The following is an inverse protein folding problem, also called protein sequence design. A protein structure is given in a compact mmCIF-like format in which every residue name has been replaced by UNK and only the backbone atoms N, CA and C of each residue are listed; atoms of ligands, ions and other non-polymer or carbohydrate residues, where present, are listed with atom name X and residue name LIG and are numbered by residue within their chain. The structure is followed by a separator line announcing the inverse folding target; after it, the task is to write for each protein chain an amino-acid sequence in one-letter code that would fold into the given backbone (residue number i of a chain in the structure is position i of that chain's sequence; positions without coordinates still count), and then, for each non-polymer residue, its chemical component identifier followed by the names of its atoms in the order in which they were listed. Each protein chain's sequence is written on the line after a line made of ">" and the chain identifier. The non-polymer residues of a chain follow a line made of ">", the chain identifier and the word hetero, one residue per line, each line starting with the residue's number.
data_IF_519741488592
#
_entry.id   IF_519741488592
#
_cell.length_a   1.000
_cell.length_b   1.000
_cell.length_c   1.000
_cell.angle_alpha   90.00
_cell.angle_beta   90.00
_cell.angle_gamma   90.00
#
_symmetry.space_group_name_H-M   'P 1'
#
loop_
_entity.id
_entity.type
_entity.pdbx_description
1 polymer ?
#
# COMPACT_ATOMS: atom_id res chain seq x y z
N UNK A 1 8.97 10.52 -28.08
CA UNK A 1 10.15 10.59 -27.36
C UNK A 1 10.36 9.08 -25.98
N UNK A 2 10.95 8.56 -25.91
CA UNK A 2 11.06 7.74 -24.41
C UNK A 2 10.62 8.52 -23.26
N UNK A 3 9.81 8.37 -22.80
CA UNK A 3 9.74 8.99 -21.34
C UNK A 3 10.24 8.79 -20.43
N UNK A 4 10.91 10.07 -19.78
CA UNK A 4 11.85 10.83 -19.23
C UNK A 4 12.08 9.96 -18.06
N UNK A 5 13.86 9.73 -17.48
CA UNK A 5 13.63 8.37 -16.64
C UNK A 5 12.98 8.94 -14.78
N UNK A 6 12.46 10.39 -14.82
CA UNK A 6 11.92 10.80 -13.71
C UNK A 6 10.29 10.35 -13.68
N UNK A 7 9.85 10.56 -15.34
CA UNK A 7 8.27 9.84 -15.73
C UNK A 7 8.47 8.05 -15.65
N UNK A 8 9.21 7.81 -15.50
CA UNK A 8 9.25 6.08 -14.65
C UNK A 8 9.27 5.96 -13.32
N UNK A 9 10.29 6.68 -13.00
CA UNK A 9 10.11 6.61 -11.18
C UNK A 9 8.96 6.84 -10.65
N UNK A 10 8.41 8.01 -11.19
CA UNK A 10 7.09 8.57 -10.95
C UNK A 10 5.30 7.72 -11.12
N UNK A 11 6.06 6.48 -12.42
CA UNK A 11 5.08 5.83 -13.06
C UNK A 11 5.18 4.28 -11.74
N UNK A 12 6.22 4.40 -11.55
CA UNK A 12 6.19 2.74 -10.27
C UNK A 12 5.89 3.00 -8.85
N UNK A 13 6.37 4.53 -8.54
CA UNK A 13 5.74 4.76 -7.27
C UNK A 13 4.14 5.24 -7.57
N UNK A 14 3.70 5.63 -8.24
CA UNK A 14 2.21 5.69 -8.35
C UNK A 14 1.57 4.31 -8.19
N UNK A 15 1.42 3.33 -8.96
CA UNK A 15 1.45 1.85 -8.84
C UNK A 15 1.48 1.28 -7.29
N UNK A 16 2.47 1.55 -6.83
CA UNK A 16 2.91 1.38 -4.86
C UNK A 16 2.08 1.90 -4.26
N UNK A 17 1.79 3.43 -4.75
CA UNK A 17 0.30 3.78 -3.58
C UNK A 17 -0.93 3.20 -4.27
N UNK A 18 -0.90 2.57 -5.36
CA UNK A 18 -2.62 2.48 -5.77
C UNK A 18 -2.93 1.08 -4.88
N UNK A 19 -1.52 0.27 -5.11
CA UNK A 19 -1.85 -1.42 -4.16
C UNK A 19 -1.92 -1.04 -3.06
N UNK A 20 -1.22 -0.24 -2.03
CA UNK A 20 -0.76 0.41 -1.08
C UNK A 20 -2.75 0.27 -0.33
N UNK A 21 -3.02 1.83 -1.43
CA UNK A 21 -4.59 2.28 -0.69
C UNK A 21 -5.58 1.09 -0.96
N UNK A 22 -5.44 0.03 -2.16
CA UNK A 22 -6.28 -0.63 -2.66
C UNK A 22 -6.48 -1.95 -1.47
N UNK A 23 -5.52 -2.31 -0.87
CA UNK A 23 -4.91 -3.37 0.40
C UNK A 23 -5.68 -2.56 1.35
N UNK A 24 -5.33 -1.22 2.02
CA UNK A 24 -5.99 -0.62 3.19
C UNK A 24 -7.32 -0.85 2.70
N UNK A 25 -8.24 -0.27 1.62
CA UNK A 25 -9.77 -0.01 1.66
C UNK A 25 -10.14 -1.60 1.61
N UNK A 26 -9.67 -3.18 1.04
CA UNK A 26 -9.96 -3.83 1.58
C UNK A 26 -9.68 -4.38 2.52
N UNK A 27 -8.47 -4.33 3.16
CA UNK A 27 -9.10 -4.46 4.64
C UNK A 27 -10.07 -4.04 5.56
N UNK A 28 -10.57 -2.95 5.02
CA UNK A 28 -11.69 -2.13 5.78
C UNK A 28 -12.66 -2.61 5.76
N UNK A 29 -13.06 -3.42 4.24
CA UNK A 29 -13.90 -4.62 3.81
C UNK A 29 -14.15 -5.45 4.95
N UNK A 30 -12.96 -6.36 4.94
CA UNK A 30 -12.99 -7.52 5.47
C UNK A 30 -13.46 -7.15 7.02
N UNK A 31 -12.51 -5.94 7.37
CA UNK A 31 -12.91 -5.56 8.88
C UNK A 31 -14.41 -5.52 9.15
N UNK A 32 -15.09 -4.32 8.34
CA UNK A 32 -16.25 -4.32 8.73
C UNK A 32 -17.58 -5.83 8.10
N UNK A 33 -16.88 -6.05 7.41
CA UNK A 33 -17.96 -8.12 7.26
C UNK A 33 -18.10 -8.48 8.72
N UNK A 34 -16.51 -8.52 8.91
CA UNK A 34 -16.14 -9.40 10.47
C UNK A 34 -16.95 -9.06 11.33
N UNK A 35 -16.64 -7.92 12.02
CA UNK A 35 -17.47 -7.05 13.06
C UNK A 35 -19.07 -7.17 13.12
N UNK A 36 -19.41 -7.09 11.65
CA UNK A 36 -20.93 -7.83 11.67
C UNK A 36 -20.97 -9.50 11.89
N UNK A 37 -20.54 -10.31 11.58
CA UNK A 37 -20.23 -11.42 11.47
C UNK A 37 -20.37 -11.42 13.07
N UNK A 38 -19.18 -11.29 14.19
CA UNK A 38 -18.92 -11.47 15.11
C UNK A 38 -20.05 -10.95 15.84
N UNK A 39 -20.71 -9.93 15.47
CA UNK A 39 -21.72 -9.40 16.24
C UNK A 39 -23.07 -9.91 16.37
N UNK A 40 -23.26 -10.63 15.23
CA UNK A 40 -24.35 -11.58 15.03
C UNK A 40 -24.20 -12.58 16.01
N UNK A 41 -23.57 -13.57 17.06
CA UNK A 41 -23.29 -14.00 17.70
C UNK A 41 -22.45 -14.04 19.39
N UNK A 42 -22.40 -12.33 19.29
CA UNK A 42 -21.85 -11.50 20.45
C UNK A 42 -23.37 -12.08 21.79
N UNK A 43 -22.78 -12.74 22.99
CA UNK A 43 -23.77 -12.93 23.52
C UNK A 43 -24.40 -11.35 24.39
N UNK A 44 -23.62 -10.59 24.64
CA UNK A 44 -23.66 -9.32 25.57
C UNK A 44 -23.56 -8.23 24.67
N UNK A 45 -23.94 -6.96 24.83
CA UNK A 45 -23.82 -5.70 24.45
C UNK A 45 -22.27 -5.25 24.73
N UNK A 46 -22.08 -5.38 25.98
CA UNK A 46 -20.72 -5.18 26.18
C UNK A 46 -19.22 -5.70 25.36
N UNK A 47 -19.84 -7.13 24.94
CA UNK A 47 -19.10 -8.00 24.05
C UNK A 47 -19.27 -7.16 22.35
N UNK A 48 -20.01 -6.81 22.35
CA UNK A 48 -20.12 -5.56 21.07
C UNK A 48 -19.37 -4.58 21.03
N UNK A 49 -19.61 -3.90 21.78
CA UNK A 49 -18.66 -2.60 22.41
C UNK A 49 -17.02 -3.05 22.30
N UNK A 50 -16.17 -3.80 22.83
CA UNK A 50 -14.96 -4.30 22.64
C UNK A 50 -14.65 -4.85 21.13
N UNK A 51 -15.71 -5.16 20.53
CA UNK A 51 -15.55 -5.63 18.95
C UNK A 51 -15.24 -4.27 18.35
N UNK A 52 -16.31 -3.61 18.53
CA UNK A 52 -16.11 -2.23 17.50
C UNK A 52 -14.71 -1.30 18.28
N UNK A 53 -14.37 -1.11 19.57
CA UNK A 53 -13.49 -0.72 19.94
C UNK A 53 -12.07 -1.36 18.72
N UNK A 54 -11.99 -2.73 19.26
CA UNK A 54 -10.69 -3.07 18.31
C UNK A 54 -10.77 -3.26 17.01
N UNK A 55 -11.70 -3.50 16.12
CA UNK A 55 -11.93 -3.18 14.63
C UNK A 55 -11.74 -1.36 14.33
N UNK A 56 -12.17 -0.63 15.13
CA UNK A 56 -11.65 0.94 14.67
C UNK A 56 -10.30 0.73 15.06
N UNK A 57 -9.80 0.13 16.47
CA UNK A 57 -8.08 0.27 16.55
C UNK A 57 -7.16 0.05 15.42
N UNK A 58 -7.84 -1.21 15.09
CA UNK A 58 -7.07 -2.31 14.72
C UNK A 58 -6.69 -1.07 12.62
N UNK A 59 -8.17 -1.06 12.44
CA UNK A 59 -8.28 -0.17 11.39
C UNK A 59 -7.28 1.06 10.85
N UNK A 60 -7.82 2.28 12.16
CA UNK A 60 -6.41 3.33 12.06
C UNK A 60 -5.36 2.78 12.30
N UNK A 61 -5.37 2.02 13.18
CA UNK A 61 -4.13 2.31 13.22
C UNK A 61 -3.04 1.36 12.09
N UNK A 62 -3.38 0.34 11.49
CA UNK A 62 -3.46 0.14 10.14
C UNK A 62 -2.84 1.17 8.76
N UNK A 63 -3.92 1.60 9.18
CA UNK A 63 -4.13 2.76 7.81
C UNK A 63 -2.75 3.81 8.50
N UNK A 64 -3.03 4.39 9.61
CA UNK A 64 -2.02 5.37 9.81
C UNK A 64 -0.26 4.70 9.89
N UNK A 65 -0.52 3.54 9.83
CA UNK A 65 1.09 2.72 9.52
C UNK A 65 1.52 2.95 7.90
N UNK A 66 0.68 2.96 7.41
CA UNK A 66 0.76 2.86 5.61
C UNK A 66 0.57 4.26 5.60
N UNK A 67 -0.02 5.19 5.99
CA UNK A 67 0.28 6.64 6.05
C UNK A 67 2.21 7.22 6.40
N UNK A 68 1.87 6.82 6.94
CA UNK A 68 3.49 7.10 7.60
C UNK A 68 4.82 6.27 6.65
N UNK A 69 4.34 5.08 6.59
CA UNK A 69 5.23 4.70 5.14
C UNK A 69 4.96 5.13 3.78
N UNK A 70 4.04 5.71 3.50
CA UNK A 70 3.63 6.59 2.36
C UNK A 70 4.43 8.17 2.33
N UNK A 71 4.25 8.64 3.81
CA UNK A 71 5.18 9.99 3.80
C UNK A 71 6.17 9.96 3.44
N UNK A 72 6.82 9.00 4.32
CA UNK A 72 8.11 8.32 4.18
C UNK A 72 9.09 7.80 3.60
N UNK A 73 8.01 6.63 2.51
CA UNK A 73 8.67 7.15 0.84
C UNK A 73 8.55 7.99 -0.12
N UNK A 74 7.46 8.95 0.12
CA UNK A 74 7.58 10.29 -0.58
C UNK A 74 8.81 11.44 -0.49
N UNK A 75 9.60 11.13 0.88
CA UNK A 75 10.72 12.21 0.99
C UNK A 75 12.08 11.69 0.64
N UNK A 76 11.71 10.12 0.24
CA UNK A 76 13.30 9.86 -0.30
C UNK A 76 13.17 9.20 -1.69
N UNK A 77 12.01 10.03 -2.37
CA UNK A 77 11.65 9.04 -3.41
C UNK A 77 13.14 8.99 -4.76
N UNK A 78 14.25 9.91 -4.66
CA UNK A 78 14.96 10.11 -5.68
C UNK A 78 16.36 9.06 -5.38
N UNK A 79 16.43 8.84 -4.20
CA UNK A 79 17.66 7.62 -3.47
C UNK A 79 16.96 6.15 -3.95
N UNK A 80 16.17 5.93 -3.67
CA UNK A 80 15.68 4.47 -4.17
C UNK A 80 15.07 4.14 -5.40
N UNK A 81 14.65 5.16 -5.89
CA UNK A 81 14.18 4.58 -7.37
C UNK A 81 15.19 4.82 -8.59
N UNK A 82 16.13 6.13 -8.63
CA UNK A 82 16.74 6.43 -9.17
C UNK A 82 17.98 4.74 -9.97
N UNK A 83 18.27 4.43 -9.28
CA UNK A 83 19.17 2.96 -9.35
C UNK A 83 18.53 2.21 -9.52
N UNK A 84 17.30 1.90 -9.45
CA UNK A 84 16.54 0.61 -9.86
C UNK A 84 16.36 0.75 -11.58
N UNK A 85 15.75 2.41 -12.27
CA UNK A 85 15.27 2.39 -13.50
C UNK A 85 17.10 1.82 -14.07
N UNK A 86 18.27 2.60 -13.79
CA UNK A 86 19.52 2.32 -13.99
C UNK A 86 19.90 1.10 -14.25
N UNK A 87 19.61 0.57 -13.71
CA UNK A 87 19.48 -1.23 -13.93
C UNK A 87 19.06 -2.25 -14.88
N UNK A 88 17.24 -1.40 -14.57
CA UNK A 88 16.57 -1.95 -15.45
C UNK A 88 16.78 -1.45 -16.95
N UNK A 89 17.56 -0.25 -16.93
CA UNK A 89 18.08 0.40 -17.95
C UNK A 89 19.40 -0.35 -18.74
N UNK A 90 20.36 -1.35 -18.01
CA UNK A 90 20.89 -1.69 -18.28
C UNK A 90 20.60 -3.33 -18.89
N UNK A 91 19.90 -3.99 -18.33
CA UNK A 91 19.11 -5.29 -18.54
C UNK A 91 18.54 -4.89 -20.14
N UNK A 92 18.39 -3.81 -19.95
CA UNK A 92 17.71 -4.10 -21.51
C UNK A 92 18.66 -3.68 -22.40
N UNK A 93 19.71 -2.59 -21.91
CA UNK A 93 21.15 -2.37 -23.20
C UNK A 93 21.60 -4.02 -23.13
N UNK A 94 21.47 -4.59 -22.02
CA UNK A 94 22.24 -6.00 -22.36
C UNK A 94 21.72 -6.76 -23.23
N UNK A 95 20.35 -6.66 -23.33
CA UNK A 95 18.99 -7.68 -24.10
C UNK A 95 19.03 -7.42 -25.70
N UNK A 96 19.58 -5.90 -25.81
CA UNK A 96 19.48 -5.76 -27.34
C UNK A 96 21.12 -5.61 -28.14
N UNK A 97 21.85 -6.68 -27.18
CA UNK A 97 22.62 -6.40 -27.59
C UNK A 97 23.58 -8.17 -28.10
N UNK A 98 22.38 -8.77 -27.79
CA UNK A 98 22.36 -10.37 -28.23
C UNK A 98 21.69 -10.41 -29.71
N UNK A 99 20.76 -9.55 -30.58
CA UNK A 99 20.14 -10.01 -31.28
C UNK A 99 21.12 -8.92 -32.86
#
# INVERSE_FOLDING_TARGET
>A
MPASLDSRMAALARRDRILAITFTLLMWVVLVFVFFAATSVAPTPAITVVLAVATLLLGLFNTASLLALLKRYAANRDLIYRPDVMHLDQLRAARGKQD
#
